data_IF_796655859878
#
_entry.id   IF_796655859878
#
_cell.length_a   1.000
_cell.length_b   1.000
_cell.length_c   1.000
_cell.angle_alpha   90.00
_cell.angle_beta   90.00
_cell.angle_gamma   90.00
#
_symmetry.space_group_name_H-M   'P 1'
#
loop_
_entity.id
_entity.type
_entity.pdbx_description
1 polymer ?
#
# COMPACT_ATOMS: atom_id res chain seq x y z
N UNK A 1 -12.69 38.09 55.50
CA UNK A 1 -14.15 38.39 54.55
C UNK A 1 -13.58 38.27 52.99
N UNK A 2 -13.70 37.64 52.41
CA UNK A 2 -13.89 37.52 50.54
C UNK A 2 -12.72 37.69 49.39
N UNK A 3 -12.00 37.47 48.92
CA UNK A 3 -13.11 36.69 47.27
C UNK A 3 -11.41 36.15 46.67
N UNK A 4 -11.25 34.48 46.45
CA UNK A 4 -10.03 34.17 45.96
C UNK A 4 -10.45 35.13 44.30
N UNK A 5 -9.38 35.23 43.56
CA UNK A 5 -9.27 34.64 42.17
C UNK A 5 -8.46 34.43 41.40
N UNK A 6 -8.01 32.80 41.49
CA UNK A 6 -7.24 32.35 40.25
C UNK A 6 -7.57 32.43 38.85
N UNK A 7 -5.56 33.23 38.79
CA UNK A 7 -6.07 33.14 37.34
C UNK A 7 -5.73 32.07 36.87
N UNK A 8 -5.81 30.58 36.62
CA UNK A 8 -6.16 29.78 35.39
C UNK A 8 -6.20 29.77 34.16
N UNK A 9 -4.81 29.93 33.79
CA UNK A 9 -4.06 30.51 32.59
C UNK A 9 -4.59 29.00 31.53
N UNK A 10 -5.65 28.83 31.21
CA UNK A 10 -5.57 27.99 30.32
C UNK A 10 -5.43 28.18 28.97
N UNK A 11 -4.39 27.05 28.79
CA UNK A 11 -3.52 26.87 27.80
C UNK A 11 -4.80 25.68 26.44
N UNK A 12 -5.37 26.76 25.80
CA UNK A 12 -6.15 26.57 24.63
C UNK A 12 -5.05 26.02 23.76
N UNK A 13 -4.08 24.60 24.06
CA UNK A 13 -3.64 23.66 22.64
C UNK A 13 -4.31 24.18 21.70
N UNK A 14 -4.35 24.80 20.42
CA UNK A 14 -4.80 24.99 19.07
C UNK A 14 -4.10 23.72 18.87
N UNK A 15 -4.80 22.57 18.62
CA UNK A 15 -5.43 21.73 18.12
C UNK A 15 -5.24 22.10 16.38
N UNK A 16 -4.03 22.44 15.49
CA UNK A 16 -4.22 22.24 14.14
C UNK A 16 -4.24 20.96 13.33
N UNK A 17 -5.59 20.90 13.72
CA UNK A 17 -6.01 19.31 12.13
C UNK A 17 -5.02 19.29 11.49
N UNK A 18 -4.05 18.73 11.51
CA UNK A 18 -2.76 18.67 10.25
C UNK A 18 -3.92 18.21 9.08
N UNK A 19 -3.44 18.71 7.93
CA UNK A 19 -4.32 18.13 6.57
C UNK A 19 -3.92 16.43 6.17
N UNK A 20 -5.19 15.75 5.94
CA UNK A 20 -5.16 14.13 6.15
C UNK A 20 -5.85 14.06 4.76
N UNK A 21 -4.98 13.07 3.83
CA UNK A 21 -5.21 12.38 2.52
C UNK A 21 -6.02 10.97 2.78
N UNK A 22 -7.52 10.90 2.67
CA UNK A 22 -8.10 9.73 2.51
C UNK A 22 -8.24 9.14 1.15
N UNK A 23 -7.42 7.45 1.38
CA UNK A 23 -6.99 7.11 0.36
C UNK A 23 -8.51 5.76 -0.08
N UNK A 24 -8.94 5.36 -0.74
CA UNK A 24 -9.84 4.34 -0.55
C UNK A 24 -9.65 3.96 -1.87
N UNK A 25 -9.30 2.58 -1.99
CA UNK A 25 -9.21 1.55 -3.37
C UNK A 25 -10.15 0.43 -3.06
N UNK A 26 -10.90 0.48 -4.13
CA UNK A 26 -11.84 -0.66 -5.28
C UNK A 26 -11.05 -1.25 -6.15
N UNK A 27 -11.01 -2.56 -5.68
CA UNK A 27 -10.85 -3.64 -6.58
C UNK A 27 -12.31 -4.35 -7.12
N UNK A 28 -12.29 -4.27 -8.60
CA UNK A 28 -13.36 -4.72 -9.00
C UNK A 28 -14.72 -4.18 -8.37
N UNK A 29 -15.28 -5.55 -7.96
CA UNK A 29 -16.73 -5.51 -7.15
C UNK A 29 -16.60 -5.44 -5.72
N UNK A 30 -15.59 -5.44 -5.47
CA UNK A 30 -15.82 -5.52 -3.38
C UNK A 30 -15.56 -3.97 -2.87
N UNK A 31 -15.98 -4.04 -1.60
CA UNK A 31 -16.41 -3.30 -0.94
C UNK A 31 -15.11 -1.95 -0.45
N UNK A 32 -15.07 -1.18 -0.88
CA UNK A 32 -13.66 -0.21 -0.72
C UNK A 32 -13.08 -0.27 0.74
N UNK A 33 -11.65 -0.65 0.43
CA UNK A 33 -10.56 -0.48 1.44
C UNK A 33 -10.24 0.94 1.58
N UNK A 34 -10.59 1.24 2.68
CA UNK A 34 -10.40 3.09 3.45
C UNK A 34 -8.75 3.40 4.06
N UNK A 35 -8.44 3.69 3.95
CA UNK A 35 -6.94 4.49 4.34
C UNK A 35 -6.68 6.11 5.17
N UNK A 36 -5.98 6.42 5.82
CA UNK A 36 -6.01 7.67 6.41
C UNK A 36 -4.68 7.81 6.55
N UNK A 37 -3.69 9.18 5.86
CA UNK A 37 -2.13 9.34 6.02
C UNK A 37 -2.36 10.82 6.67
N UNK A 38 -1.65 11.15 7.55
CA UNK A 38 -1.54 12.57 7.55
C UNK A 38 -0.65 12.79 6.77
N UNK A 39 -0.88 13.84 6.04
CA UNK A 39 -0.18 14.79 5.32
C UNK A 39 1.22 15.44 5.67
N UNK A 40 2.21 14.69 5.46
CA UNK A 40 3.80 14.79 5.97
C UNK A 40 4.58 14.72 4.51
N UNK A 41 5.57 15.15 4.97
CA UNK A 41 6.98 14.84 3.87
C UNK A 41 7.61 13.12 3.81
N UNK A 42 6.56 12.53 4.31
CA UNK A 42 6.68 10.99 4.52
C UNK A 42 5.92 10.11 3.24
N UNK A 43 7.29 8.88 2.96
CA UNK A 43 6.16 7.94 1.87
C UNK A 43 5.09 7.57 2.48
N UNK A 44 4.00 7.45 2.42
CA UNK A 44 2.92 6.19 2.68
C UNK A 44 2.67 5.27 1.80
N UNK A 45 2.35 4.11 2.42
CA UNK A 45 1.88 2.81 1.85
C UNK A 45 0.89 1.79 2.00
N UNK A 46 -0.04 1.36 0.83
CA UNK A 46 -1.36 0.85 0.43
C UNK A 46 -1.05 -0.47 0.00
N UNK A 47 -0.31 -1.65 1.06
CA UNK A 47 -0.49 -2.71 0.09
C UNK A 47 -1.57 -3.98 0.24
N UNK A 48 -1.98 -4.06 -0.31
CA UNK A 48 -3.10 -4.97 -1.02
C UNK A 48 -2.86 -6.51 -1.25
N UNK A 49 -1.79 -6.59 -1.39
CA UNK A 49 -0.92 -7.73 -1.88
C UNK A 49 -1.33 -9.21 -0.78
N UNK A 50 -2.29 -9.91 -1.58
CA UNK A 50 -2.51 -11.47 -0.96
C UNK A 50 -1.18 -12.26 -1.02
N UNK A 51 -0.73 -12.63 0.42
CA UNK A 51 0.39 -13.70 0.24
C UNK A 51 -0.08 -15.21 -0.29
N UNK A 52 0.62 -16.02 -1.05
CA UNK A 52 0.27 -16.97 -1.98
C UNK A 52 1.33 -18.01 -1.40
N UNK A 53 1.29 -19.57 -1.65
CA UNK A 53 2.01 -20.66 -0.81
C UNK A 53 2.58 -20.64 -2.20
N UNK A 54 3.48 -22.02 -2.61
CA UNK A 54 3.80 -22.91 -3.46
C UNK A 54 4.66 -23.62 -3.03
N UNK A 55 4.99 -25.28 -3.56
CA UNK A 55 5.57 -25.73 -3.20
C UNK A 55 7.36 -25.64 -3.69
N UNK A 56 7.83 -25.36 -3.16
CA UNK A 56 9.55 -25.32 -3.73
C UNK A 56 10.66 -26.46 -3.20
N UNK A 57 11.11 -27.45 -3.82
CA UNK A 57 11.84 -28.59 -3.94
C UNK A 57 13.30 -28.22 -4.63
N UNK A 58 14.37 -28.84 -3.64
CA UNK A 58 15.54 -28.34 -4.01
C UNK A 58 16.75 -29.76 -3.46
N UNK A 59 17.38 -29.83 -4.35
CA UNK A 59 18.89 -30.68 -4.06
C UNK A 59 19.63 -29.50 -3.15
N UNK A 60 20.35 -30.21 -2.09
CA UNK A 60 21.01 -29.38 -1.07
C UNK A 60 22.47 -29.93 -2.19
N UNK A 61 23.47 -29.37 -2.67
CA UNK A 61 24.60 -29.43 -3.22
C UNK A 61 25.74 -29.97 -2.11
N UNK A 62 25.44 -30.12 -1.34
CA UNK A 62 26.53 -30.29 0.24
C UNK A 62 25.82 -31.44 0.81
N UNK A 63 24.83 -31.56 1.28
CA UNK A 63 24.52 -33.25 1.66
C UNK A 63 24.05 -34.00 0.84
N UNK A 64 23.24 -33.38 -0.91
CA UNK A 64 23.14 -34.17 -1.67
C UNK A 64 21.30 -34.64 -1.13
N UNK A 65 20.67 -34.05 0.07
CA UNK A 65 19.67 -34.27 0.21
C UNK A 65 18.61 -33.36 -0.55
N UNK A 66 17.33 -33.74 -0.55
CA UNK A 66 16.02 -33.51 -1.24
C UNK A 66 15.44 -32.66 -0.01
N UNK A 67 15.53 -31.48 0.01
CA UNK A 67 15.12 -30.51 0.86
C UNK A 67 13.56 -29.63 -0.10
N UNK A 68 12.54 -29.99 0.74
CA UNK A 68 11.16 -29.44 0.74
C UNK A 68 10.36 -28.86 1.48
N UNK A 69 9.96 -27.55 1.09
CA UNK A 69 9.39 -26.62 2.08
C UNK A 69 8.15 -25.86 1.37
N UNK A 70 7.62 -25.03 1.82
CA UNK A 70 6.41 -24.12 1.78
C UNK A 70 7.34 -22.72 0.78
N UNK A 71 7.24 -22.11 -0.31
CA UNK A 71 7.56 -21.08 -0.31
C UNK A 71 5.80 -19.83 -0.34
N UNK A 72 6.30 -17.83 0.01
CA UNK A 72 5.48 -17.97 -0.44
C UNK A 72 5.68 -16.48 -1.34
N UNK A 73 4.55 -16.11 -2.09
CA UNK A 73 5.26 -15.05 -3.12
C UNK A 73 3.80 -14.15 -3.05
N UNK A 74 3.79 -12.98 -3.18
CA UNK A 74 3.02 -12.35 -3.02
C UNK A 74 2.20 -11.07 -4.34
N UNK A 75 0.89 -11.49 -4.49
CA UNK A 75 0.45 -11.14 -5.89
C UNK A 75 -0.67 -9.78 -4.99
N UNK A 76 -1.50 -9.02 -6.64
CA UNK A 76 -2.19 -7.46 -5.95
C UNK A 76 -1.98 -6.71 -6.36
N UNK A 77 -2.26 -5.13 -5.47
CA UNK A 77 -1.55 -4.04 -5.36
C UNK A 77 -0.59 -3.62 -4.54
N UNK A 78 0.46 -2.91 -4.27
CA UNK A 78 1.60 -1.84 -3.75
C UNK A 78 1.14 -0.65 -4.43
N UNK A 79 0.67 0.43 -3.50
CA UNK A 79 0.82 1.78 -3.67
C UNK A 79 1.64 2.23 -3.10
N UNK A 80 2.28 3.39 -3.59
CA UNK A 80 2.90 4.37 -2.64
C UNK A 80 2.76 6.00 -3.27
N UNK A 81 2.61 6.79 -2.21
CA UNK A 81 1.73 8.05 -1.86
C UNK A 81 3.36 8.84 -1.58
N UNK A 82 3.56 9.33 -2.60
CA UNK A 82 4.77 10.69 -2.00
C UNK A 82 4.44 11.99 -2.23
N UNK A 83 4.51 12.90 -1.23
CA UNK A 83 4.46 14.22 -1.47
C UNK A 83 5.50 14.48 -2.01
N UNK A 84 5.20 15.95 -2.86
CA UNK A 84 6.22 16.42 -3.72
C UNK A 84 7.00 17.57 -3.66
N UNK A 85 5.88 18.44 -3.04
CA UNK A 85 6.24 19.74 -2.12
C UNK A 85 5.29 20.05 -1.07
N UNK A 86 5.84 20.71 -0.44
CA UNK A 86 4.93 21.37 1.14
C UNK A 86 3.77 22.04 0.47
N UNK A 87 2.52 20.82 1.34
CA UNK A 87 1.04 21.47 1.16
C UNK A 87 0.15 22.64 0.81
N UNK A 88 -0.03 23.21 0.49
CA UNK A 88 -0.95 24.80 0.22
C UNK A 88 -2.20 24.55 0.64
N UNK A 89 -2.37 25.68 1.39
CA UNK A 89 -3.54 25.46 2.09
C UNK A 89 -4.35 24.52 1.78
N UNK A 90 -4.81 24.74 0.82
CA UNK A 90 -5.97 23.77 -0.13
C UNK A 90 -5.52 22.91 -1.19
N UNK A 91 -4.22 22.92 -1.56
CA UNK A 91 -3.53 21.74 -2.30
C UNK A 91 -2.69 20.87 -1.49
N UNK A 92 -2.57 19.89 -2.31
CA UNK A 92 -1.36 19.23 -2.09
C UNK A 92 -1.07 18.35 -3.52
N UNK A 93 0.38 18.48 -3.55
CA UNK A 93 1.11 17.87 -5.23
C UNK A 93 1.45 16.84 -4.95
N UNK A 94 1.14 15.00 -5.42
CA UNK A 94 1.75 14.58 -4.69
C UNK A 94 1.91 13.11 -6.00
N UNK A 95 3.13 12.57 -5.96
CA UNK A 95 3.33 11.49 -7.11
C UNK A 95 2.54 10.08 -6.23
N UNK A 96 2.13 8.98 -7.24
CA UNK A 96 1.94 8.26 -6.91
C UNK A 96 1.82 7.13 -7.64
N UNK A 97 2.57 5.72 -6.95
CA UNK A 97 3.27 5.38 -7.66
C UNK A 97 2.71 3.50 -7.03
N UNK A 98 2.37 3.23 -8.41
CA UNK A 98 1.43 1.67 -8.05
C UNK A 98 2.02 0.81 -8.56
N UNK A 99 1.58 -0.52 -8.14
CA UNK A 99 2.38 -1.90 -8.81
C UNK A 99 1.26 -2.85 -8.52
N UNK A 100 1.03 -3.73 -9.76
CA UNK A 100 0.27 -5.15 -9.77
C UNK A 100 0.95 -5.92 -10.19
N UNK A 101 0.88 -6.95 -8.92
CA UNK A 101 1.58 -8.40 -9.40
C UNK A 101 0.69 -9.31 -9.63
N UNK A 102 0.34 -10.06 -10.82
CA UNK A 102 -0.57 -11.18 -10.95
C UNK A 102 0.39 -12.51 -11.27
N UNK A 103 0.03 -13.80 -10.51
CA UNK A 103 0.68 -15.38 -11.38
C UNK A 103 -0.17 -15.62 -12.28
N UNK A 104 0.96 -15.49 -13.09
CA UNK A 104 0.75 -16.42 -14.55
C UNK A 104 0.31 -18.02 -14.61
N UNK A 105 0.82 -18.14 -13.94
CA UNK A 105 1.21 -19.75 -13.31
C UNK A 105 2.30 -20.35 -12.42
N UNK A 106 2.02 -21.17 -12.28
CA UNK A 106 3.03 -22.10 -11.29
C UNK A 106 3.88 -23.35 -12.37
N UNK A 107 5.30 -22.73 -12.78
CA UNK A 107 5.82 -23.64 -13.19
C UNK A 107 6.84 -24.65 -13.00
N UNK A 108 6.31 -26.19 -12.97
CA UNK A 108 7.16 -27.18 -12.77
C UNK A 108 8.91 -27.20 -12.81
N UNK A 109 9.67 -27.35 -12.12
CA UNK A 109 10.83 -27.96 -12.29
C UNK A 109 10.99 -29.35 -11.96
N UNK A 110 12.36 -29.66 -11.66
CA UNK A 110 12.82 -30.71 -10.93
C UNK A 110 11.67 -31.23 -10.21
N UNK A 111 11.12 -32.75 -10.47
CA UNK A 111 10.75 -33.53 -9.52
C UNK A 111 11.72 -34.43 -8.36
N UNK A 112 11.49 -34.20 -7.36
CA UNK A 112 12.67 -35.02 -6.12
C UNK A 112 11.73 -35.79 -5.79
N UNK A 113 12.40 -36.51 -4.45
CA UNK A 113 11.73 -37.65 -3.89
C UNK A 113 10.81 -37.11 -2.63
N UNK A 114 10.82 -36.06 -2.42
CA UNK A 114 9.97 -35.13 -1.44
C UNK A 114 9.03 -34.14 -2.25
N UNK A 115 8.90 -34.05 -3.25
CA UNK A 115 8.11 -33.04 -4.15
C UNK A 115 8.72 -32.47 -5.46
N UNK A 116 7.86 -31.97 -6.33
CA UNK A 116 8.08 -31.13 -7.63
C UNK A 116 8.83 -29.92 -7.32
N UNK A 117 9.95 -29.77 -7.16
CA UNK A 117 9.60 -27.95 -7.40
C UNK A 117 8.79 -27.05 -8.34
N UNK A 118 8.14 -25.44 -8.04
CA UNK A 118 7.11 -25.27 -8.15
C UNK A 118 8.18 -23.38 -8.58
N UNK A 119 7.82 -23.00 -9.62
CA UNK A 119 8.57 -21.29 -9.32
C UNK A 119 7.39 -20.78 -10.24
N UNK A 120 7.13 -19.70 -9.16
CA UNK A 120 6.23 -18.72 -9.75
C UNK A 120 6.36 -17.86 -10.88
N UNK A 121 5.58 -18.28 -12.28
CA UNK A 121 6.10 -17.31 -13.15
C UNK A 121 4.62 -15.71 -12.67
N UNK A 122 5.28 -14.37 -12.20
CA UNK A 122 5.09 -13.58 -12.02
C UNK A 122 4.57 -12.14 -12.94
N UNK A 123 3.77 -11.84 -13.10
CA UNK A 123 3.65 -10.36 -14.02
C UNK A 123 3.59 -9.16 -13.20
N UNK A 124 4.29 -8.63 -13.59
CA UNK A 124 4.26 -7.38 -12.69
C UNK A 124 3.95 -5.60 -13.86
N UNK A 125 2.82 -5.09 -13.91
CA UNK A 125 2.75 -3.77 -14.30
C UNK A 125 3.15 -2.86 -13.20
N UNK A 126 3.91 -2.07 -13.34
CA UNK A 126 4.17 -0.43 -12.95
C UNK A 126 3.35 0.75 -13.50
N UNK A 127 3.06 1.10 -12.69
CA UNK A 127 2.53 2.31 -12.98
C UNK A 127 3.18 4.22 -11.85
N UNK A 128 2.75 4.85 -12.75
CA UNK A 128 3.34 6.69 -11.75
C UNK A 128 2.48 7.55 -12.11
N UNK A 129 1.89 8.81 -11.38
CA UNK A 129 1.55 9.72 -11.97
C UNK A 129 1.61 10.61 -10.96
N UNK A 130 1.31 11.90 -11.41
CA UNK A 130 1.73 13.28 -10.14
C UNK A 130 0.46 13.78 -10.76
N UNK A 131 -0.49 14.33 -9.71
CA UNK A 131 -1.53 14.64 -8.63
C UNK A 131 -1.97 15.54 -8.17
N UNK A 132 -2.13 17.13 -8.22
CA UNK A 132 -2.55 17.69 -7.62
C UNK A 132 -4.36 17.69 -6.56
N UNK A 133 -4.11 17.21 -5.53
CA UNK A 133 -5.20 17.20 -4.77
C UNK A 133 -5.68 18.52 -4.46
N UNK A 134 -7.34 18.82 -4.57
CA UNK A 134 -7.66 20.02 -4.14
C UNK A 134 -8.75 19.56 -2.87
N UNK A 135 -8.70 20.58 -1.62
CA UNK A 135 -9.43 20.18 -0.54
C UNK A 135 -10.94 19.96 -0.27
N UNK A 136 -10.96 18.51 0.07
CA UNK A 136 -12.54 17.85 -0.22
C UNK A 136 -13.32 17.44 -1.62
N UNK A 137 -12.32 17.77 -2.91
CA UNK A 137 -12.52 17.04 -4.26
C UNK A 137 -11.29 15.24 -4.29
N UNK A 138 -12.38 14.81 -4.20
CA UNK A 138 -12.15 13.34 -5.15
C UNK A 138 -11.41 13.68 -5.99
N UNK A 139 -10.15 12.91 -6.44
CA UNK A 139 -9.80 12.29 -7.48
C UNK A 139 -9.78 10.84 -7.55
N UNK A 140 -9.54 9.91 -8.90
CA UNK A 140 -9.94 9.10 -8.80
C UNK A 140 -8.72 8.62 -9.81
N UNK A 141 -7.93 7.52 -9.61
CA UNK A 141 -7.23 6.89 -10.41
C UNK A 141 -7.70 5.57 -10.94
N UNK A 142 -7.61 4.77 -11.90
CA UNK A 142 -7.91 3.84 -12.80
C UNK A 142 -6.07 3.28 -12.90
N UNK A 143 -5.77 1.69 -12.09
CA UNK A 143 -4.81 1.09 -12.12
C UNK A 143 -4.99 -0.35 -12.72
N UNK A 144 -4.54 -0.82 -13.89
CA UNK A 144 -4.28 -2.13 -14.40
C UNK A 144 -6.15 -2.66 -14.31
N UNK A 145 -7.00 -1.56 -15.05
CA UNK A 145 -8.34 -2.01 -15.45
C UNK A 145 -9.05 -2.41 -14.27
N UNK A 146 -8.41 -2.98 -12.81
CA UNK A 146 -8.94 -4.23 -12.13
C UNK A 146 -8.92 -2.83 -10.65
N UNK A 147 -8.21 -2.28 -10.51
CA UNK A 147 -8.02 -1.23 -8.93
C UNK A 147 -8.70 0.12 -9.37
N UNK A 148 -9.46 0.61 -8.72
CA UNK A 148 -9.84 2.36 -8.72
C UNK A 148 -9.64 2.53 -7.34
N UNK A 149 -8.70 4.23 -7.37
CA UNK A 149 -7.98 4.54 -6.42
C UNK A 149 -8.83 5.89 -6.28
N UNK A 150 -9.30 6.44 -4.68
CA UNK A 150 -10.52 7.57 -4.75
C UNK A 150 -9.70 7.86 -4.07
N UNK A 151 -8.63 9.33 -4.12
CA UNK A 151 -8.02 10.11 -3.62
C UNK A 151 -8.70 11.44 -2.77
N UNK A 152 -8.64 11.94 -1.29
CA UNK A 152 -9.71 13.93 -1.09
C UNK A 152 -8.63 13.60 0.02
N UNK A 153 -8.39 15.14 -0.03
CA UNK A 153 -7.56 16.07 0.77
C UNK A 153 -8.75 16.40 1.99
N UNK A 154 -8.58 16.54 3.02
CA UNK A 154 -9.29 16.45 3.80
C UNK A 154 -8.52 17.85 4.78
#
# INVERSE_FOLDING_TARGET
MRVIFGLCLSAFALMANAATIDVSVIEGNHAPQKFTFALSDSREHVDLRSDNSYTAAFRDPATKKDICRDGVFRTGLLLTLRPIEAAEKNEAPLEIVGMVTNLKGLVPGEALSCGTNHTPDLETTDFSDTVVLKKNRTKFIVIDTKYTVLLTLR
#
